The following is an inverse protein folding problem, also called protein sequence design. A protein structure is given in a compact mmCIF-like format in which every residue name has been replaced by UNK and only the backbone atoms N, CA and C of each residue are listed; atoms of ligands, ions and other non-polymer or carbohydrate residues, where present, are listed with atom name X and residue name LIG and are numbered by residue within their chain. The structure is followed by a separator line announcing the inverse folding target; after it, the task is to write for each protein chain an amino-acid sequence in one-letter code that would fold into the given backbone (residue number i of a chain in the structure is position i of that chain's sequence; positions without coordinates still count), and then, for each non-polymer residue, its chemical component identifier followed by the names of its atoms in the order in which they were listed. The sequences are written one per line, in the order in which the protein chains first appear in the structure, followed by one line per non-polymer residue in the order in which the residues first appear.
data_IF_158416253119
#
_entry.id   IF_158416253119
#
_cell.length_a   1.000
_cell.length_b   1.000
_cell.length_c   1.000
_cell.angle_alpha   90.00
_cell.angle_beta   90.00
_cell.angle_gamma   90.00
#
_symmetry.space_group_name_H-M   'P 1'
#
loop_
_entity.id
_entity.type
_entity.pdbx_description
1 polymer ?
#
# COMPACT_ATOMS: atom_id res chain seq x y z
N UNK A 1 -6.59 31.90 26.13
CA UNK A 1 -5.72 31.82 24.65
C UNK A 1 -6.08 30.71 24.27
N UNK A 2 -6.69 30.36 23.03
CA UNK A 2 -6.10 28.98 22.24
C UNK A 2 -5.20 29.80 20.96
N UNK A 3 -4.10 29.03 21.26
CA UNK A 3 -3.17 28.77 19.91
C UNK A 3 -3.74 28.43 18.83
N UNK A 4 -3.99 28.85 17.90
CA UNK A 4 -4.01 28.24 16.48
C UNK A 4 -2.88 27.60 16.23
N UNK A 5 -3.15 26.95 16.19
CA UNK A 5 -2.36 25.69 15.23
C UNK A 5 -2.19 26.04 13.40
N UNK A 6 -1.10 26.65 13.15
CA UNK A 6 -0.72 26.97 12.23
C UNK A 6 -1.02 25.49 10.87
N UNK A 7 -1.64 25.54 9.87
CA UNK A 7 -1.93 24.28 9.23
C UNK A 7 -0.46 23.90 9.35
N UNK A 8 -0.45 22.71 9.02
CA UNK A 8 0.98 21.86 8.57
C UNK A 8 1.24 21.76 6.78
N UNK A 9 0.21 22.28 6.29
CA UNK A 9 0.11 22.69 4.64
C UNK A 9 0.49 23.53 4.22
N UNK A 10 1.23 24.49 5.22
CA UNK A 10 1.76 25.92 5.17
C UNK A 10 3.38 25.76 4.03
N UNK A 11 4.28 24.78 5.04
CA UNK A 11 5.60 24.41 4.56
C UNK A 11 6.04 23.68 3.47
N UNK A 12 4.99 22.74 2.51
CA UNK A 12 5.02 21.98 1.65
C UNK A 12 5.29 22.86 0.43
N UNK A 13 4.82 24.09 0.30
CA UNK A 13 4.52 25.07 -0.85
C UNK A 13 6.01 25.55 -1.59
N UNK A 14 6.94 25.29 -1.45
CA UNK A 14 8.26 26.15 -1.52
C UNK A 14 9.27 25.28 -2.45
N UNK A 15 8.87 24.50 -3.36
CA UNK A 15 9.73 23.31 -3.94
C UNK A 15 9.06 23.14 -5.50
N UNK A 16 9.02 24.14 -6.70
CA UNK A 16 9.73 24.30 -7.48
C UNK A 16 10.12 22.61 -8.98
N UNK A 17 9.22 22.93 -9.58
CA UNK A 17 9.26 22.23 -10.84
C UNK A 17 8.45 21.03 -10.66
N UNK A 18 7.44 21.19 -10.03
CA UNK A 18 6.61 19.88 -10.10
C UNK A 18 5.53 19.31 -11.40
N UNK A 19 6.52 18.56 -11.56
CA UNK A 19 5.55 17.45 -12.69
C UNK A 19 3.95 17.72 -11.80
N UNK A 20 3.05 18.02 -13.26
CA UNK A 20 1.44 18.53 -12.82
C UNK A 20 1.19 17.16 -12.06
N UNK A 21 0.02 17.30 -11.19
CA UNK A 21 -0.33 16.32 -10.14
C UNK A 21 -0.99 15.67 -10.81
N UNK A 22 -0.68 14.32 -11.20
CA UNK A 22 -0.78 12.97 -11.35
C UNK A 22 -2.43 12.85 -11.00
N UNK A 23 -3.74 12.66 -11.93
CA UNK A 23 -4.91 11.78 -11.41
C UNK A 23 -4.88 10.72 -10.70
N UNK A 24 -5.53 10.11 -9.83
CA UNK A 24 -5.87 8.75 -9.21
C UNK A 24 -5.75 7.57 -10.46
N UNK A 25 -5.74 7.81 -11.44
CA UNK A 25 -6.40 7.20 -12.24
C UNK A 25 -5.21 7.04 -13.15
N UNK A 26 -4.67 8.20 -13.65
CA UNK A 26 -3.27 8.07 -14.12
C UNK A 26 -1.74 7.10 -13.25
N UNK A 27 -1.93 7.28 -12.07
CA UNK A 27 -0.97 7.21 -10.94
C UNK A 27 -1.79 5.71 -11.10
N UNK A 28 -2.69 5.19 -10.93
CA UNK A 28 -2.98 3.53 -11.06
C UNK A 28 -2.47 2.98 -12.74
N UNK A 29 -2.60 3.74 -13.44
CA UNK A 29 -2.28 3.30 -15.17
C UNK A 29 -0.85 3.02 -14.66
N UNK A 30 -0.19 3.99 -14.04
CA UNK A 30 1.43 4.15 -14.13
C UNK A 30 1.79 2.90 -13.36
N UNK A 31 1.70 2.67 -12.44
CA UNK A 31 1.72 1.00 -11.90
C UNK A 31 1.31 0.13 -12.50
N UNK A 32 0.79 -0.23 -13.29
CA UNK A 32 0.26 -1.09 -14.08
C UNK A 32 1.01 -1.31 -15.21
N UNK A 33 1.59 -0.01 -16.29
CA UNK A 33 2.43 -0.24 -17.08
C UNK A 33 4.08 -0.33 -16.69
N UNK A 34 4.04 0.08 -15.06
CA UNK A 34 5.47 -0.38 -14.72
C UNK A 34 5.81 -1.77 -14.09
N UNK A 35 3.98 -2.59 -13.40
CA UNK A 35 4.37 -4.12 -13.49
C UNK A 35 4.59 -4.69 -14.74
N UNK A 36 3.92 -4.47 -16.04
CA UNK A 36 4.00 -4.75 -17.18
C UNK A 36 5.33 -4.72 -17.69
N UNK A 37 6.28 -4.03 -17.40
CA UNK A 37 7.61 -3.99 -18.12
C UNK A 37 8.37 -4.80 -16.66
N UNK A 38 8.30 -4.91 -15.87
CA UNK A 38 8.79 -5.60 -14.55
C UNK A 38 8.43 -7.39 -15.04
N UNK A 39 7.29 -7.58 -15.36
CA UNK A 39 7.00 -8.95 -15.81
C UNK A 39 7.48 -9.14 -17.19
N UNK A 40 7.74 -8.64 -17.65
CA UNK A 40 8.70 -8.51 -19.73
C UNK A 40 10.07 -8.35 -19.21
N UNK A 41 10.61 -8.30 -18.59
CA UNK A 41 11.98 -7.96 -17.97
C UNK A 41 12.72 -6.93 -18.83
N UNK A 42 11.74 -6.07 -19.12
CA UNK A 42 12.08 -4.82 -19.80
C UNK A 42 12.40 -3.23 -18.85
N UNK A 43 12.84 -3.15 -17.26
CA UNK A 43 12.83 -2.14 -16.50
C UNK A 43 13.48 -0.80 -17.07
N UNK A 44 12.69 -0.31 -17.09
CA UNK A 44 13.35 1.76 -17.52
C UNK A 44 13.95 1.78 -15.94
N UNK A 45 13.90 1.72 -15.00
CA UNK A 45 14.33 3.07 -13.71
C UNK A 45 15.57 1.96 -13.09
N UNK A 46 16.82 2.04 -14.00
CA UNK A 46 17.72 0.82 -13.57
C UNK A 46 19.20 1.64 -13.06
N UNK A 47 19.36 3.37 -13.84
CA UNK A 47 19.86 4.01 -12.67
C UNK A 47 19.52 4.96 -11.58
N UNK A 48 19.75 4.24 -10.46
CA UNK A 48 19.50 4.74 -8.95
C UNK A 48 20.26 6.04 -8.96
N UNK A 49 21.55 6.22 -9.22
CA UNK A 49 22.10 7.13 -9.01
C UNK A 49 21.54 9.00 -9.71
N UNK A 50 21.22 8.08 -10.34
CA UNK A 50 20.60 9.67 -11.40
C UNK A 50 19.26 10.58 -10.67
N UNK A 51 19.37 11.97 -10.58
CA UNK A 51 18.54 12.87 -9.77
C UNK A 51 18.63 12.59 -7.74
N UNK A 52 19.88 11.77 -7.74
CA UNK A 52 20.33 11.51 -6.35
C UNK A 52 19.85 12.98 -5.54
N UNK A 53 21.24 14.27 -5.84
CA UNK A 53 21.06 15.18 -5.55
C UNK A 53 19.71 15.93 -5.42
N UNK A 54 18.79 15.63 -6.58
CA UNK A 54 17.56 16.65 -6.13
C UNK A 54 16.18 16.14 -5.61
N UNK A 55 16.33 14.67 -5.38
CA UNK A 55 15.86 14.04 -4.19
C UNK A 55 16.12 14.52 -2.70
N UNK A 56 17.60 15.04 -2.28
CA UNK A 56 17.50 15.45 -1.44
C UNK A 56 17.47 16.53 -0.77
N UNK A 57 15.98 17.60 -1.95
CA UNK A 57 15.85 18.55 -1.51
C UNK A 57 14.42 18.39 -1.38
N UNK A 58 13.72 17.24 -1.38
CA UNK A 58 12.56 16.88 -1.06
C UNK A 58 12.07 15.52 -2.32
N UNK A 59 10.46 15.27 -1.85
CA UNK A 59 10.05 13.40 -2.14
C UNK A 59 8.87 14.53 -2.95
N UNK A 60 8.33 13.68 -3.92
CA UNK A 60 7.13 13.92 -4.91
C UNK A 60 6.89 12.22 -5.21
N UNK A 61 6.45 11.38 -4.43
CA UNK A 61 5.63 10.25 -5.11
C UNK A 61 4.24 10.59 -5.39
N UNK A 62 4.05 9.47 -6.51
CA UNK A 62 2.48 9.53 -7.17
C UNK A 62 1.64 8.92 -6.97
N UNK A 63 1.98 7.62 -5.69
CA UNK A 63 1.44 6.40 -5.16
C UNK A 63 1.53 6.31 -4.05
N UNK A 64 1.01 5.63 -2.87
CA UNK A 64 1.48 5.01 -1.92
C UNK A 64 1.18 3.43 -2.28
N UNK A 65 1.83 2.55 -1.46
CA UNK A 65 1.93 1.33 -1.83
C UNK A 65 1.91 0.52 -0.20
N UNK A 66 0.86 0.21 0.08
CA UNK A 66 0.75 -1.00 1.18
C UNK A 66 1.01 -2.05 1.17
N UNK A 67 2.45 -2.55 1.75
CA UNK A 67 3.05 -4.30 1.15
C UNK A 67 3.35 -4.88 2.18
N UNK A 68 3.36 -6.59 2.40
CA UNK A 68 4.01 -6.55 3.28
C UNK A 68 5.31 -6.86 2.97
N UNK A 69 6.32 -7.16 4.39
CA UNK A 69 7.60 -7.14 4.98
C UNK A 69 8.09 -8.18 3.97
N UNK A 70 7.38 -9.04 3.51
CA UNK A 70 7.85 -10.18 2.63
C UNK A 70 8.96 -10.08 1.74
N UNK A 71 10.74 -10.59 1.95
CA UNK A 71 11.52 -10.14 1.27
C UNK A 71 11.56 -10.03 -0.16
N UNK A 72 10.81 -10.79 -0.74
CA UNK A 72 10.61 -11.07 -2.18
C UNK A 72 9.23 -10.17 -2.67
N UNK A 73 8.54 -9.10 -1.52
CA UNK A 73 8.03 -7.99 -2.32
C UNK A 73 8.63 -6.76 -2.18
N UNK A 74 9.60 -6.35 -3.18
CA UNK A 74 9.77 -4.61 -3.39
C UNK A 74 8.83 -4.43 -4.19
N UNK A 75 8.19 -3.70 -3.54
CA UNK A 75 7.16 -2.53 -4.54
C UNK A 75 7.95 -1.52 -5.58
N UNK A 76 8.74 -0.90 -5.57
CA UNK A 76 9.64 -0.34 -6.75
C UNK A 76 10.18 -1.14 -7.89
N UNK A 77 10.69 -2.30 -7.25
CA UNK A 77 10.65 -3.11 -8.16
C UNK A 77 9.73 -4.01 -8.99
N UNK A 78 8.98 -3.99 -8.34
CA UNK A 78 7.56 -4.86 -8.94
C UNK A 78 6.95 -3.74 -9.87
N UNK A 79 6.87 -2.69 -9.54
CA UNK A 79 6.17 -1.97 -10.05
C UNK A 79 6.83 -0.75 -11.31
N UNK A 80 8.61 -1.10 -11.49
CA UNK A 80 9.63 -0.67 -12.25
C UNK A 80 9.48 0.98 -12.07
N UNK A 81 10.05 1.55 -10.78
CA UNK A 81 9.72 3.22 -10.06
C UNK A 81 11.03 3.32 -9.26
N UNK A 82 11.50 4.16 -9.47
CA UNK A 82 12.75 5.24 -9.10
C UNK A 82 12.83 5.40 -7.89
N UNK A 83 13.56 5.10 -7.18
CA UNK A 83 13.55 6.04 -5.56
C UNK A 83 12.96 7.07 -5.36
N UNK A 84 11.42 7.73 -4.61
CA UNK A 84 11.27 9.06 -4.26
C UNK A 84 9.83 9.19 -5.05
N UNK A 85 9.63 8.03 -5.50
CA UNK A 85 7.83 8.17 -6.53
C UNK A 85 7.18 7.06 -6.21
N UNK A 86 7.79 6.20 -5.07
CA UNK A 86 6.71 5.53 -4.33
C UNK A 86 6.25 6.16 -3.01
N UNK A 87 5.71 5.91 -2.33
CA UNK A 87 5.80 6.50 -1.32
C UNK A 87 5.40 4.64 -0.04
N UNK A 88 6.18 4.14 0.01
CA UNK A 88 6.10 2.24 0.62
C UNK A 88 5.65 2.78 2.15
N UNK A 89 4.57 1.82 2.71
CA UNK A 89 4.26 1.30 3.82
C UNK A 89 5.01 -0.32 4.18
N UNK A 90 5.36 -1.08 4.70
CA UNK A 90 5.52 -2.52 4.99
C UNK A 90 5.14 -3.05 6.25
N UNK A 91 4.28 -3.71 6.37
CA UNK A 91 4.46 -4.78 7.34
C UNK A 91 3.96 -6.21 6.84
N UNK A 92 4.09 -7.28 7.87
CA UNK A 92 3.74 -8.62 7.50
C UNK A 92 2.23 -9.12 7.38
N UNK A 93 2.36 -9.32 6.20
CA UNK A 93 0.33 -9.22 5.89
C UNK A 93 -0.07 -7.90 5.62
N UNK A 94 0.69 -7.39 4.76
CA UNK A 94 0.01 -5.78 4.46
C UNK A 94 -1.13 -5.07 4.80
N UNK A 95 -1.09 -5.21 6.28
CA UNK A 95 -2.61 -4.47 6.88
C UNK A 95 -2.22 -3.48 7.43
N UNK A 96 -3.10 -2.59 7.35
CA UNK A 96 -3.04 -0.65 7.74
C UNK A 96 -3.63 -0.82 9.03
N UNK A 97 -2.21 -0.28 9.91
CA UNK A 97 -2.71 -0.30 11.73
C UNK A 97 -2.95 1.82 12.11
N UNK A 98 -2.88 1.96 13.37
CA UNK A 98 -2.73 3.42 13.15
C UNK A 98 -1.32 4.56 13.07
N UNK A 99 -0.65 3.35 12.90
CA UNK A 99 0.63 4.36 12.30
C UNK A 99 0.70 4.35 10.85
N UNK A 100 0.14 2.89 10.07
CA UNK A 100 0.04 2.91 8.86
C UNK A 100 -0.96 4.09 8.28
N UNK A 101 -2.42 4.31 9.16
CA UNK A 101 -3.20 5.37 8.56
C UNK A 101 -2.33 6.79 8.79
N UNK A 102 -1.83 7.06 10.25
CA UNK A 102 -1.06 8.35 9.99
C UNK A 102 0.10 8.31 9.10
N UNK A 103 0.65 7.58 8.37
CA UNK A 103 1.46 7.61 7.22
C UNK A 103 0.48 8.10 5.99
N UNK A 104 -0.34 7.28 5.66
CA UNK A 104 -0.80 7.53 4.51
C UNK A 104 -1.64 8.75 4.51
N UNK A 105 -2.39 9.31 6.10
CA UNK A 105 -2.74 10.26 5.81
C UNK A 105 -1.92 11.57 5.75
N UNK A 106 -0.45 11.66 6.34
CA UNK A 106 0.68 12.21 5.73
C UNK A 106 1.09 12.03 4.50
N UNK A 107 0.94 11.08 3.42
CA UNK A 107 0.96 10.93 1.77
C UNK A 107 0.12 12.13 1.20
N UNK A 108 -1.01 11.41 2.15
CA UNK A 108 -2.30 12.25 1.12
C UNK A 108 -2.73 13.99 1.51
N UNK A 109 -2.43 14.45 2.67
CA UNK A 109 -2.55 15.59 3.17
C UNK A 109 -1.63 16.84 2.98
N UNK A 110 0.19 16.15 2.46
CA UNK A 110 1.32 16.73 2.92
C UNK A 110 2.43 16.92 1.55
N UNK A 111 2.30 15.28 0.69
CA UNK A 111 3.02 14.91 -0.21
C UNK A 111 1.99 15.38 -1.69
N UNK A 112 0.79 15.08 -1.33
CA UNK A 112 -0.18 15.49 -2.44
C UNK A 112 -0.55 13.93 -3.07
N UNK A 113 -0.58 12.75 -2.63
CA UNK A 113 -0.55 10.90 -3.16
C UNK A 113 -2.18 11.13 -3.71
N UNK A 114 -2.50 10.69 -4.60
CA UNK A 114 -3.83 10.92 -4.98
C UNK A 114 -4.37 9.36 -5.04
N UNK A 115 -3.39 7.95 -4.93
CA UNK A 115 -3.41 6.70 -5.02
C UNK A 115 -3.27 6.04 -3.93
N UNK A 116 -3.91 5.01 -3.44
CA UNK A 116 -3.64 4.04 -2.06
C UNK A 116 -3.18 3.02 -2.98
N UNK A 117 -2.31 1.62 -2.65
CA UNK A 117 -2.49 0.45 -3.39
C UNK A 117 -2.20 -0.50 -2.17
N UNK A 118 -2.91 -1.14 -2.06
CA UNK A 118 -3.17 -2.54 -1.14
C UNK A 118 -2.94 -3.78 -1.19
N UNK A 119 -1.10 -3.93 -1.45
CA UNK A 119 -0.09 -5.26 -2.62
C UNK A 119 -0.29 -6.72 -1.58
N UNK A 120 -1.22 -7.07 -1.30
CA UNK A 120 -1.33 -8.56 -1.23
C UNK A 120 0.03 -9.08 -2.10
N UNK A 121 0.09 -10.84 -1.78
CA UNK A 121 1.06 -11.41 -3.11
C UNK A 121 0.72 -13.09 -2.18
N UNK A 122 0.64 -14.18 -3.25
CA UNK A 122 1.05 -15.33 -3.26
C UNK A 122 1.58 -16.01 -2.19
N UNK A 123 1.44 -17.04 -1.35
CA UNK A 123 1.81 -17.65 -0.45
C UNK A 123 2.31 -16.57 0.56
N UNK A 124 1.62 -16.45 1.35
CA UNK A 124 2.17 -15.07 2.48
C UNK A 124 1.71 -15.43 3.63
N UNK A 125 3.36 -15.99 4.47
CA UNK A 125 2.83 -16.50 5.77
C UNK A 125 2.25 -15.76 7.03
N UNK A 126 2.15 -14.67 6.66
CA UNK A 126 1.31 -13.87 7.64
C UNK A 126 -0.29 -14.34 7.84
N UNK A 127 -0.91 -14.21 6.83
CA UNK A 127 -2.15 -15.06 6.72
C UNK A 127 -1.79 -16.33 6.76
N UNK A 128 -1.00 -17.29 6.05
CA UNK A 128 -1.29 -18.31 6.26
C UNK A 128 -1.19 -18.78 8.48
N UNK A 129 -0.58 -18.04 8.78
CA UNK A 129 -0.20 -18.18 10.07
C UNK A 129 -1.31 -17.86 11.12
N UNK A 130 -2.46 -16.93 10.16
CA UNK A 130 -3.56 -16.55 11.18
C UNK A 130 -4.31 -17.61 10.41
N UNK A 131 -4.50 -18.04 9.57
CA UNK A 131 -5.43 -19.27 9.54
C UNK A 131 -5.21 -20.41 10.32
N UNK A 132 -3.86 -20.49 10.30
CA UNK A 132 -3.41 -21.66 11.30
C UNK A 132 -3.99 -21.33 12.95
N UNK A 133 -3.52 -20.29 13.72
CA UNK A 133 -3.70 -19.98 14.84
C UNK A 133 -5.08 -19.81 14.76
N UNK A 134 -6.35 -19.89 14.17
CA UNK A 134 -8.25 -19.74 14.08
C UNK A 134 -8.07 -21.13 13.95
N UNK A 135 -7.80 -21.92 12.97
CA UNK A 135 -7.68 -23.44 13.30
C UNK A 135 -7.94 -24.20 14.36
N UNK A 136 -6.43 -24.08 14.92
CA UNK A 136 -5.69 -24.67 16.29
C UNK A 136 -6.37 -23.90 17.65
N UNK A 137 -7.37 -22.59 17.17
CA UNK A 137 -7.25 -22.23 18.26
C UNK A 137 -6.50 -22.15 19.39
N UNK A 138 -5.60 -21.75 18.72
CA UNK A 138 -3.78 -21.38 19.51
C UNK A 138 -3.56 -20.14 19.26
N UNK A 139 -2.80 -18.99 19.90
CA UNK A 139 -2.01 -18.10 19.35
C UNK A 139 -0.55 -17.91 19.11
N UNK A 140 -0.18 -17.87 18.57
CA UNK A 140 1.98 -17.36 18.43
C UNK A 140 2.23 -17.09 19.69
N UNK A 141 3.27 -17.08 19.93
CA UNK A 141 3.93 -15.82 21.06
C UNK A 141 4.80 -14.65 20.77
N UNK A 142 5.22 -14.16 21.81
CA UNK A 142 5.18 -13.17 21.78
C UNK A 142 4.30 -11.76 21.22
N UNK A 143 4.86 -11.24 19.77
CA UNK A 143 4.01 -10.29 19.84
C UNK A 143 3.21 -10.15 18.57
N UNK A 144 3.94 -12.31 17.49
CA UNK A 144 2.63 -12.21 16.46
C UNK A 144 1.37 -12.22 17.06
N UNK A 145 0.67 -12.41 18.32
CA UNK A 145 -0.72 -11.68 18.15
C UNK A 145 -1.30 -10.71 17.68
N UNK A 146 -0.66 -9.43 17.95
CA UNK A 146 -1.00 -8.31 17.13
C UNK A 146 -1.54 -8.68 15.85
N UNK A 147 -0.72 -9.45 14.75
CA UNK A 147 -0.72 -9.83 13.34
C UNK A 147 -1.78 -10.30 13.16
N UNK A 148 -2.00 -10.76 13.82
CA UNK A 148 -2.87 -12.68 13.67
C UNK A 148 -4.22 -11.44 13.91
N UNK A 149 -5.29 -10.65 15.18
CA UNK A 149 -5.46 -9.79 15.52
C UNK A 149 -6.19 -9.00 14.04
N UNK A 150 -5.11 -8.19 13.50
CA UNK A 150 -5.18 -7.08 12.36
C UNK A 150 -5.62 -8.49 10.99
N UNK A 151 -5.24 -9.38 10.91
CA UNK A 151 -5.82 -10.31 9.48
C UNK A 151 -6.64 -11.34 9.74
N UNK A 152 -7.09 -11.56 11.00
CA UNK A 152 -8.30 -12.43 11.32
C UNK A 152 -9.52 -12.07 10.88
N UNK A 153 -10.31 -11.06 10.53
CA UNK A 153 -11.26 -10.76 10.02
C UNK A 153 -11.30 -11.10 9.05
N UNK A 154 -10.70 -10.41 7.62
CA UNK A 154 -9.85 -11.25 6.76
C UNK A 154 -10.58 -13.15 6.37
N UNK A 155 -10.01 -13.66 7.17
CA UNK A 155 -9.89 -14.92 7.78
C UNK A 155 -10.78 -15.05 7.47
N UNK A 156 -11.78 -14.48 8.53
CA UNK A 156 -13.12 -15.24 8.56
C UNK A 156 -14.42 -15.09 7.40
N UNK A 157 -14.16 -13.50 6.75
CA UNK A 157 -14.74 -13.69 5.59
C UNK A 157 -14.39 -14.68 4.82
N UNK A 158 -13.33 -15.25 4.31
CA UNK A 158 -12.58 -16.16 3.47
C UNK A 158 -13.16 -17.34 3.92
N UNK A 159 -13.42 -17.84 5.10
CA UNK A 159 -14.03 -18.64 5.87
C UNK A 159 -15.23 -18.83 5.64
N UNK A 160 -16.25 -17.84 5.66
CA UNK A 160 -17.41 -17.93 5.19
C UNK A 160 -18.23 -18.34 3.41
N UNK A 161 -17.28 -18.24 3.31
CA UNK A 161 -17.68 -17.96 1.37
C UNK A 161 -17.11 -19.75 0.90
N UNK A 162 -16.20 -20.64 2.13
CA UNK A 162 -15.60 -21.96 1.81
C UNK A 162 -15.15 -21.89 0.78
N UNK A 163 -14.06 -21.44 0.09
CA UNK A 163 -13.69 -21.51 -0.89
C UNK A 163 -12.58 -22.63 -1.34
N UNK A 164 -12.12 -22.96 -2.50
CA UNK A 164 -11.37 -23.81 -2.86
C UNK A 164 -9.87 -23.91 -2.07
N UNK A 165 -9.57 -22.58 -2.33
CA UNK A 165 -8.03 -22.12 -1.64
C UNK A 165 -8.66 -20.75 -0.64
N UNK A 166 -8.35 -21.39 0.69
CA UNK A 166 -8.34 -20.58 1.53
C UNK A 166 -7.74 -19.12 1.99
N UNK A 167 -6.26 -19.91 1.41
CA UNK A 167 -5.42 -18.72 1.67
C UNK A 167 -5.34 -17.90 0.64
N UNK A 168 -5.63 -17.95 -0.51
CA UNK A 168 -5.58 -17.06 -1.73
C UNK A 168 -6.80 -16.06 -1.82
N UNK A 169 -7.42 -16.79 -0.68
CA UNK A 169 -9.01 -15.90 -1.01
C UNK A 169 -8.94 -14.76 0.56
N UNK A 170 -8.62 -15.01 1.44
CA UNK A 170 -8.10 -14.94 2.39
C UNK A 170 -7.22 -13.44 1.88
N UNK A 171 -5.91 -14.09 1.55
CA UNK A 171 -4.93 -12.89 0.81
C UNK A 171 -5.81 -11.80 0.31
N UNK A 172 -6.53 -12.28 -0.87
CA UNK A 172 -7.47 -10.88 -1.37
C UNK A 172 -8.04 -10.32 -0.63
N UNK A 173 -8.95 -10.86 0.03
CA UNK A 173 -9.92 -10.33 0.93
C UNK A 173 -9.19 -9.54 1.80
N UNK A 174 -8.18 -9.50 2.84
CA UNK A 174 -6.97 -9.15 3.24
C UNK A 174 -7.08 -7.51 2.93
N UNK A 175 -6.09 -7.97 1.31
CA UNK A 175 -5.86 -6.43 0.96
C UNK A 175 -7.06 -5.41 0.56
N UNK A 176 -8.48 -6.12 0.28
CA UNK A 176 -9.22 -5.73 -0.08
C UNK A 176 -10.34 -4.61 1.14
N UNK A 177 -10.10 -5.25 2.40
CA UNK A 177 -10.27 -5.02 3.51
C UNK A 177 -9.82 -3.47 3.88
N UNK A 178 -8.50 -3.52 4.12
CA UNK A 178 -7.37 -2.36 3.89
C UNK A 178 -7.49 -1.86 3.15
N UNK A 179 -7.88 -1.81 1.72
CA UNK A 179 -8.23 -0.63 0.71
C UNK A 179 -9.47 0.04 1.04
N UNK A 180 -10.38 -0.41 1.63
CA UNK A 180 -11.30 -0.01 2.67
C UNK A 180 -11.80 0.90 3.29
N UNK A 181 -10.85 0.32 4.50
CA UNK A 181 -9.97 0.85 5.26
C UNK A 181 -9.61 2.07 5.39
N UNK A 182 -8.45 2.32 4.05
CA UNK A 182 -7.90 3.60 3.66
C UNK A 182 -9.07 4.27 3.11
N UNK A 183 -10.28 4.17 2.31
CA UNK A 183 -11.49 5.03 1.67
C UNK A 183 -12.04 5.51 3.02
N UNK A 184 -12.19 4.93 3.99
CA UNK A 184 -12.86 5.17 4.95
C UNK A 184 -12.59 5.62 5.97
N UNK A 185 -11.60 5.55 6.33
CA UNK A 185 -10.31 6.59 7.51
C UNK A 185 -10.73 8.03 7.55
N UNK A 186 -11.48 8.63 7.97
CA UNK A 186 -11.72 9.86 8.50
C UNK A 186 -10.97 10.55 9.81
N UNK A 187 -10.60 12.19 9.92
CA UNK A 187 -11.35 12.42 8.69
C UNK A 187 -10.57 12.67 7.31
N UNK A 188 -9.60 12.31 6.99
CA UNK A 188 -8.40 12.95 6.05
C UNK A 188 -8.57 12.28 4.85
N UNK A 189 -8.49 11.04 5.00
CA UNK A 189 -8.48 9.63 3.45
C UNK A 189 -10.30 9.56 3.11
N UNK A 190 -10.82 9.54 4.55
CA UNK A 190 -12.22 9.37 3.80
C UNK A 190 -12.97 10.79 2.95
N UNK A 191 -12.61 11.82 3.75
CA UNK A 191 -12.88 13.04 2.55
C UNK A 191 -12.72 13.08 2.01
N UNK A 192 -10.95 13.00 1.49
CA UNK A 192 -10.29 13.07 0.18
C UNK A 192 -10.83 11.93 -0.76
N UNK A 193 -11.39 10.63 -0.44
CA UNK A 193 -12.06 9.50 -1.29
C UNK A 193 -13.60 10.26 -1.33
N UNK A 194 -14.27 10.91 -0.93
CA UNK A 194 -15.85 10.93 -1.17
C UNK A 194 -15.71 12.38 -1.79
N UNK A 195 -14.52 13.21 -1.73
CA UNK A 195 -14.07 14.68 -3.05
C UNK A 195 -13.49 13.85 -4.22
N UNK A 196 -13.90 12.64 -3.89
CA UNK A 196 -12.89 11.66 -5.76
C UNK A 196 -11.61 12.75 -5.70
N UNK A 197 -10.71 12.81 -4.89
CA UNK A 197 -9.65 13.25 -4.79
C UNK A 197 -8.71 12.21 -4.33
N UNK A 198 -9.05 11.38 -4.26
CA UNK A 198 -8.29 9.76 -3.77
C UNK A 198 -9.21 8.75 -4.41
N UNK A 199 -8.06 7.74 -4.27
CA UNK A 199 -8.49 6.55 -4.94
C UNK A 199 -7.60 5.45 -4.12
N UNK A 200 -8.37 4.07 -3.16
CA UNK A 200 -7.64 3.17 -3.13
C UNK A 200 -8.24 2.24 -3.61
N UNK A 201 -7.19 1.03 -4.07
CA UNK A 201 -7.22 0.15 -4.65
C UNK A 201 -6.38 -1.57 -4.30
N UNK A 202 -7.04 -2.41 -3.99
CA UNK A 202 -6.16 -3.90 -3.53
C UNK A 202 -5.70 -4.56 -5.17
N UNK A 203 -4.66 -4.92 -4.64
CA UNK A 203 -4.38 -5.95 -5.67
C UNK A 203 -2.93 -6.87 -5.31
N UNK A 204 -3.09 -8.54 -5.98
CA UNK A 204 -2.29 -9.47 -5.71
C UNK A 204 -1.45 -9.64 -6.88
N UNK A 205 -0.01 -9.84 -6.25
CA UNK A 205 1.43 -9.81 -6.60
C UNK A 205 1.70 -11.50 -6.58
N UNK A 206 1.13 -12.19 -7.66
CA UNK A 206 2.17 -13.29 -7.79
C UNK A 206 3.30 -13.60 -7.79
N UNK A 207 4.28 -14.00 -7.02
CA UNK A 207 5.75 -14.13 -6.55
C UNK A 207 6.37 -15.18 -7.91
N UNK A 208 5.67 -16.48 -8.33
CA UNK A 208 5.93 -17.11 -9.46
C UNK A 208 6.02 -16.16 -10.51
N UNK A 209 5.40 -15.64 -10.94
CA UNK A 209 4.87 -14.97 -12.53
C UNK A 209 5.77 -13.39 -12.28
N UNK A 210 5.21 -12.76 -11.44
CA UNK A 210 5.84 -11.44 -11.32
C UNK A 210 4.69 -10.57 -11.30
N UNK A 211 3.60 -11.17 -11.72
CA UNK A 211 2.13 -10.27 -12.40
C UNK A 211 1.32 -9.88 -11.27
N UNK A 212 1.14 -8.37 -11.17
CA UNK A 212 0.38 -7.93 -10.26
C UNK A 212 -1.37 -8.20 -10.66
N UNK A 213 -2.67 -8.63 -9.93
CA UNK A 213 -3.96 -8.56 -10.51
C UNK A 213 -3.93 -7.60 -9.81
N UNK A 214 -4.91 -6.62 -10.16
CA UNK A 214 -5.73 -5.60 -9.12
C UNK A 214 -7.16 -5.94 -9.42
N UNK A 215 -7.95 -6.02 -8.23
CA UNK A 215 -8.79 -6.43 -7.79
C UNK A 215 -10.10 -5.46 -7.89
#
# INVERSE_FOLDING_TARGET
ALAMAAPLAARASAETGAAAPVSPDEALQRLMGGNARYVANQPINTDHSAGRASRAQGQQPFAAIVSCADSRVAPELIFDQGPGELFVIRVAGNFINEDGLASLEYGAAVLGIKTILVLGHTACGAVDATIQAIQDNTLPPGHLPSLVNAIRPAVYDAMAAEPEDLLATATARNATLNAERAQTAGPILGDLYAAGKLKAAAGIYDIATGKVNFL
#
